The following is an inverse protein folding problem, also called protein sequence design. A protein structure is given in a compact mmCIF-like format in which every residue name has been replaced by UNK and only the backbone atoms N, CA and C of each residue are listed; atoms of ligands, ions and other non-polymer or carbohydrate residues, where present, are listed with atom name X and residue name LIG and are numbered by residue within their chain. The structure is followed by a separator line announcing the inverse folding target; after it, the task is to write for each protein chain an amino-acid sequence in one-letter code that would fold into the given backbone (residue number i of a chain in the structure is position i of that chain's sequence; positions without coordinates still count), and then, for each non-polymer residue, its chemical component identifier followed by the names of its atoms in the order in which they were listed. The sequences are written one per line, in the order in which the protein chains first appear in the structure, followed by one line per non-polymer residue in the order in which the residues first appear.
data_IF_053607612761
#
_entry.id   IF_053607612761
#
_cell.length_a   1.000
_cell.length_b   1.000
_cell.length_c   1.000
_cell.angle_alpha   90.00
_cell.angle_beta   90.00
_cell.angle_gamma   90.00
#
_symmetry.space_group_name_H-M   'P 1'
#
loop_
_entity.id
_entity.type
_entity.pdbx_description
1 polymer ?
#
# COMPACT_ATOMS: atom_id res chain seq x y z
N UNK A 1 4.57 18.38 24.17
CA UNK A 1 4.61 16.85 23.11
C UNK A 1 3.08 17.50 22.33
N UNK A 2 2.70 17.47 20.95
CA UNK A 2 1.55 17.00 20.33
C UNK A 2 1.45 15.74 20.52
N UNK A 3 0.24 14.83 21.24
CA UNK A 3 0.31 13.43 20.96
C UNK A 3 0.02 13.55 19.46
N UNK A 4 0.62 13.01 18.49
CA UNK A 4 0.50 12.56 17.02
C UNK A 4 -0.47 11.35 17.12
N UNK A 5 -1.51 12.02 16.87
CA UNK A 5 -2.82 11.17 16.04
C UNK A 5 -2.74 10.34 15.03
N UNK A 6 -2.66 8.63 15.54
CA UNK A 6 -2.75 7.92 14.52
C UNK A 6 -3.99 7.62 14.36
N UNK A 7 -3.43 7.61 12.76
CA UNK A 7 -4.88 7.70 11.45
C UNK A 7 -5.29 6.28 11.25
N UNK A 8 -4.17 5.18 11.35
CA UNK A 8 -4.87 4.28 10.81
C UNK A 8 -3.46 3.53 11.92
N UNK A 9 -4.25 2.33 12.55
CA UNK A 9 -3.46 1.52 13.75
C UNK A 9 -3.51 -0.22 13.29
N UNK A 10 -2.88 -1.00 12.77
CA UNK A 10 -2.84 -2.31 12.83
C UNK A 10 -1.96 -2.86 13.64
N UNK A 11 -2.88 -3.71 14.27
CA UNK A 11 -2.57 -4.73 15.26
C UNK A 11 -2.25 -6.22 15.36
N UNK A 12 -1.52 -7.21 15.34
CA UNK A 12 -1.08 -8.59 14.92
C UNK A 12 -2.17 -9.26 13.98
N UNK A 13 -2.39 -8.61 12.93
CA UNK A 13 -3.70 -9.14 12.19
C UNK A 13 -2.73 -10.33 11.09
N UNK A 14 -3.38 -11.01 11.03
CA UNK A 14 -3.17 -12.71 10.48
C UNK A 14 -4.43 -12.95 9.64
N UNK A 15 -4.05 -13.13 8.07
CA UNK A 15 -5.13 -13.48 7.16
C UNK A 15 -4.74 -14.33 6.19
N UNK A 16 -5.36 -15.23 6.38
CA UNK A 16 -5.41 -16.57 5.71
C UNK A 16 -6.13 -16.84 4.72
N UNK A 17 -5.63 -17.45 3.73
CA UNK A 17 -6.72 -18.30 2.67
C UNK A 17 -6.49 -19.33 2.59
N UNK A 18 -7.77 -19.91 2.42
CA UNK A 18 -8.41 -21.54 3.11
C UNK A 18 -9.03 -22.03 1.77
N UNK A 19 -8.12 -23.00 0.91
CA UNK A 19 -8.03 -23.57 -0.60
C UNK A 19 -8.39 -24.96 -0.57
N UNK A 20 -8.60 -25.97 -1.13
CA UNK A 20 -8.93 -26.85 -1.43
C UNK A 20 -7.72 -27.41 -0.97
N UNK A 21 -5.96 -27.08 -1.85
CA UNK A 21 -5.10 -27.67 -1.83
C UNK A 21 -3.83 -27.51 -0.13
N UNK A 22 -4.37 -26.47 0.27
CA UNK A 22 -3.79 -25.80 1.58
C UNK A 22 -4.67 -24.22 2.04
N UNK A 23 -3.80 -24.14 3.50
CA UNK A 23 -3.88 -22.32 3.77
C UNK A 23 -2.72 -22.18 3.20
N UNK A 24 -2.77 -20.50 2.74
CA UNK A 24 -2.48 -20.12 2.03
C UNK A 24 -1.86 -18.88 3.26
N UNK A 25 -0.82 -18.73 4.23
CA UNK A 25 -0.61 -17.80 4.89
C UNK A 25 -0.14 -16.17 4.40
N UNK A 26 -1.11 -15.76 4.09
CA UNK A 26 -0.96 -14.00 3.23
C UNK A 26 -0.44 -13.34 4.10
N UNK A 27 -0.63 -13.21 5.18
CA UNK A 27 -0.45 -12.08 6.42
C UNK A 27 -0.26 -12.69 7.72
N UNK A 28 0.63 -12.34 8.25
CA UNK A 28 0.83 -12.96 9.54
C UNK A 28 1.64 -12.11 10.79
N UNK A 29 0.97 -11.74 11.71
CA UNK A 29 1.62 -11.06 13.13
C UNK A 29 1.93 -9.30 12.48
N UNK A 30 0.83 -8.78 11.83
CA UNK A 30 1.07 -7.61 10.75
C UNK A 30 0.62 -6.24 12.26
N UNK A 31 1.70 -5.69 12.61
CA UNK A 31 1.38 -4.56 13.21
C UNK A 31 2.15 -3.50 12.29
N UNK A 32 1.69 -2.18 12.10
CA UNK A 32 1.56 -1.19 11.13
C UNK A 32 1.12 0.16 12.09
N UNK A 33 1.65 1.38 11.21
CA UNK A 33 0.86 2.53 12.18
C UNK A 33 0.98 3.43 10.82
N UNK A 34 0.14 3.93 10.43
CA UNK A 34 0.05 5.56 9.87
C UNK A 34 -0.78 6.53 10.90
N UNK A 35 0.18 7.65 10.96
CA UNK A 35 -0.23 9.35 11.53
C UNK A 35 -1.32 10.22 10.31
N UNK A 36 -1.62 11.28 10.77
CA UNK A 36 -2.24 11.68 9.81
C UNK A 36 -1.46 12.70 9.18
N UNK A 37 -1.76 12.78 7.85
CA UNK A 37 -0.89 13.69 6.79
C UNK A 37 0.52 12.99 6.32
N UNK A 38 0.60 11.39 7.16
CA UNK A 38 1.99 11.41 6.64
C UNK A 38 1.57 10.18 5.17
N UNK A 39 2.39 10.01 4.70
CA UNK A 39 2.73 8.59 3.28
C UNK A 39 3.41 7.34 4.18
N UNK A 40 3.23 6.13 3.77
CA UNK A 40 3.47 5.08 4.17
C UNK A 40 4.06 3.99 2.45
N UNK A 41 5.03 3.78 2.88
CA UNK A 41 5.20 2.49 1.57
C UNK A 41 5.36 1.26 2.14
N UNK A 42 4.69 0.57 1.51
CA UNK A 42 4.67 -0.86 2.05
C UNK A 42 4.88 -1.77 0.89
N UNK A 43 6.05 -2.38 0.58
CA UNK A 43 6.97 -2.69 -0.14
C UNK A 43 7.43 -3.97 0.07
N UNK A 44 7.87 -4.64 -1.17
CA UNK A 44 8.18 -6.33 -0.89
C UNK A 44 8.02 -6.93 -2.46
N UNK A 45 8.45 -7.82 -2.61
CA UNK A 45 8.50 -8.69 -3.54
C UNK A 45 6.75 -9.42 -3.72
N UNK A 46 6.58 -10.06 -4.81
CA UNK A 46 5.15 -10.06 -5.26
C UNK A 46 4.83 -11.59 -4.75
N UNK A 47 3.73 -10.89 -3.99
CA UNK A 47 3.20 -12.29 -2.81
C UNK A 47 3.62 -11.98 -1.56
N UNK A 48 4.20 -11.37 -1.19
CA UNK A 48 4.56 -11.38 -0.19
C UNK A 48 3.22 -10.76 1.06
N UNK A 49 1.93 -10.27 0.33
CA UNK A 49 1.15 -10.12 1.37
C UNK A 49 0.36 -8.72 1.17
N UNK A 50 1.41 -7.86 0.75
CA UNK A 50 1.06 -6.17 0.76
C UNK A 50 -0.84 -5.88 0.03
N UNK A 51 -1.05 -6.09 -0.88
CA UNK A 51 -2.42 -6.24 -1.37
C UNK A 51 -3.24 -6.87 -0.45
N UNK A 52 -3.46 -7.82 0.10
CA UNK A 52 -4.20 -8.77 1.46
C UNK A 52 -4.24 -7.59 2.09
N UNK A 53 -2.79 -7.30 3.04
CA UNK A 53 -3.07 -5.87 3.95
C UNK A 53 -3.84 -4.96 3.89
N UNK A 54 -4.08 -4.46 3.01
CA UNK A 54 -4.87 -3.16 2.21
C UNK A 54 -6.28 -3.81 2.46
N UNK A 55 -6.76 -4.94 1.35
CA UNK A 55 -8.09 -5.19 1.32
C UNK A 55 -8.92 -5.83 2.67
N UNK A 56 -7.83 -6.31 3.73
CA UNK A 56 -8.21 -6.66 4.90
C UNK A 56 -8.55 -5.41 5.66
N UNK A 57 -8.15 -4.18 5.59
CA UNK A 57 -8.42 -2.50 6.13
C UNK A 57 -9.82 -2.31 5.21
N UNK A 58 -9.47 -2.36 4.03
CA UNK A 58 -11.10 -2.31 3.46
C UNK A 58 -12.75 -2.94 3.66
N UNK A 59 -12.37 -4.30 4.29
CA UNK A 59 -12.95 -5.57 4.27
C UNK A 59 -13.58 -6.09 2.77
N UNK A 60 -12.89 -6.11 2.09
CA UNK A 60 -13.17 -6.30 0.65
C UNK A 60 -12.41 -7.74 0.06
N UNK A 61 -11.60 -8.55 0.91
CA UNK A 61 -11.04 -9.45 1.47
C UNK A 61 -12.04 -10.38 0.35
N UNK A 62 -11.73 -11.46 -0.61
CA UNK A 62 -12.69 -12.02 -1.10
C UNK A 62 -13.37 -13.76 0.29
N UNK A 63 -14.45 -13.38 0.19
CA UNK A 63 -14.74 -14.33 1.48
C UNK A 63 -16.24 -15.02 0.54
N UNK A 64 -16.07 -16.50 0.84
CA UNK A 64 -14.25 -17.21 0.94
C UNK A 64 -14.01 -16.95 -0.44
N UNK A 65 -12.27 -17.45 -0.64
CA UNK A 65 -11.89 -18.14 0.77
C UNK A 65 -10.82 -17.61 1.75
N UNK A 66 -10.74 -16.11 1.98
CA UNK A 66 -10.30 -15.43 2.66
C UNK A 66 -10.56 -15.50 4.23
N UNK A 67 -9.70 -15.87 5.06
CA UNK A 67 -10.48 -15.11 6.44
C UNK A 67 -9.22 -14.80 7.35
N UNK A 68 -10.08 -13.62 7.83
CA UNK A 68 -9.03 -12.75 9.48
C UNK A 68 -9.01 -14.10 10.18
N UNK A 69 -8.09 -14.49 10.66
CA UNK A 69 -7.72 -15.23 11.93
C UNK A 69 -7.64 -14.15 13.43
N UNK A 70 -7.02 -13.39 13.43
CA UNK A 70 -6.70 -12.22 14.43
C UNK A 70 -6.46 -11.32 14.08
N UNK A 71 -6.32 -10.18 15.08
CA UNK A 71 -5.94 -8.69 15.02
C UNK A 71 -6.88 -8.06 15.15
N UNK A 72 -5.93 -6.25 15.00
CA UNK A 72 -7.49 -5.93 14.95
C UNK A 72 -7.02 -4.33 13.85
N UNK A 73 -8.34 -3.27 13.61
CA UNK A 73 -7.48 -3.04 12.13
C UNK A 73 -8.46 -1.45 12.82
N UNK A 74 -7.48 -0.20 13.82
CA UNK A 74 -8.14 0.84 13.97
C UNK A 74 -8.03 2.15 13.10
N UNK A 75 -9.13 2.74 13.34
CA UNK A 75 -9.06 3.78 11.89
C UNK A 75 -9.99 4.77 12.53
N UNK A 76 -8.99 5.92 12.89
CA UNK A 76 -9.30 7.16 14.11
C UNK A 76 -9.80 6.62 15.03
N UNK A 77 -9.42 5.71 16.04
CA UNK A 77 -9.63 5.12 16.89
C UNK A 77 -10.69 4.19 16.78
N UNK A 78 -11.09 3.97 15.88
CA UNK A 78 -12.43 3.01 15.79
C UNK A 78 -12.28 1.76 15.21
N UNK A 79 -12.38 0.45 15.84
CA UNK A 79 -11.96 -0.55 15.14
C UNK A 79 -13.25 -1.07 13.91
N UNK A 80 -12.18 -1.61 13.00
CA UNK A 80 -13.43 -1.15 11.63
C UNK A 80 -13.32 -2.83 11.76
N UNK A 81 -13.15 -3.96 12.26
CA UNK A 81 -13.51 -5.44 12.07
C UNK A 81 -14.49 -5.07 12.64
N UNK A 82 -15.49 -4.89 13.56
CA UNK A 82 -16.55 -4.60 14.60
C UNK A 82 -17.60 -4.24 13.49
N UNK A 83 -17.31 -3.45 12.94
CA UNK A 83 -18.24 -2.98 12.02
C UNK A 83 -18.79 -3.40 10.97
N UNK A 84 -20.62 -3.04 11.38
CA UNK A 84 -21.32 -3.88 10.01
C UNK A 84 -20.98 -2.92 8.67
N UNK A 85 -21.40 -4.07 7.71
CA UNK A 85 -21.34 -4.17 6.67
C UNK A 85 -22.14 -2.48 5.67
N UNK A 86 -23.58 -2.16 6.29
CA UNK A 86 -23.84 -0.38 6.68
C UNK A 86 -22.58 0.48 6.89
N UNK A 87 -21.57 0.46 7.83
CA UNK A 87 -20.93 1.27 8.78
C UNK A 87 -19.79 1.61 7.69
N UNK A 88 -19.56 0.15 6.82
CA UNK A 88 -18.41 0.15 6.24
C UNK A 88 -18.61 0.62 4.99
N UNK A 89 -19.95 0.63 4.32
CA UNK A 89 -20.45 2.00 3.00
C UNK A 89 -19.97 2.79 3.09
N UNK A 90 -20.23 3.70 4.56
CA UNK A 90 -19.70 5.43 5.04
C UNK A 90 -18.56 5.27 5.12
N UNK A 91 -17.85 4.43 5.39
CA UNK A 91 -16.19 4.62 5.52
C UNK A 91 -15.57 4.48 4.04
N UNK A 92 -15.94 3.41 3.41
CA UNK A 92 -15.54 3.66 2.09
C UNK A 92 -15.91 4.39 1.08
N UNK A 93 -15.09 4.74 0.58
CA UNK A 93 -14.73 5.97 -0.69
C UNK A 93 -15.51 7.16 -0.16
N UNK A 94 -16.06 7.36 1.34
CA UNK A 94 -15.73 8.91 1.76
C UNK A 94 -14.96 9.17 2.91
N UNK A 95 -14.12 8.59 3.96
CA UNK A 95 -13.42 8.35 4.66
C UNK A 95 -12.21 7.92 3.84
N UNK A 96 -11.90 6.37 3.89
CA UNK A 96 -11.19 6.03 2.97
C UNK A 96 -11.37 5.53 1.18
N UNK A 97 -10.31 5.73 0.54
CA UNK A 97 -10.65 5.35 -0.73
C UNK A 97 -9.42 4.61 -0.97
N UNK A 98 -9.81 3.87 -2.14
CA UNK A 98 -8.59 2.83 -2.61
C UNK A 98 -7.94 2.99 -4.73
N UNK A 99 -7.16 3.06 -4.86
CA UNK A 99 -6.99 3.18 -6.62
C UNK A 99 -5.90 2.03 -6.05
N UNK A 100 -7.12 0.57 -6.98
CA UNK A 100 -6.67 -0.30 -7.50
C UNK A 100 -5.78 -0.65 -8.22
N UNK A 101 -5.23 -1.49 -8.84
CA UNK A 101 -3.72 -2.06 -9.49
C UNK A 101 -4.20 -2.34 -11.15
N UNK A 102 -5.18 -2.44 -11.20
CA UNK A 102 -5.65 -2.24 -12.60
C UNK A 102 -6.90 -0.87 -12.95
N UNK A 103 -6.47 -0.15 -13.84
CA UNK A 103 -7.30 0.81 -13.47
C UNK A 103 -8.17 0.30 -14.92
N UNK A 104 -8.12 -0.66 -15.97
CA UNK A 104 -9.12 -1.01 -17.02
C UNK A 104 -9.73 -1.84 -16.08
N UNK A 105 -10.27 -2.37 -15.27
CA UNK A 105 -11.28 -3.24 -14.65
C UNK A 105 -12.10 -2.27 -13.78
N UNK A 106 -11.23 -1.04 -13.10
CA UNK A 106 -12.52 0.04 -12.16
C UNK A 106 -13.01 0.36 -13.21
N UNK A 107 -12.87 0.96 -14.27
CA UNK A 107 -13.98 2.29 -15.22
C UNK A 107 -14.90 1.21 -15.75
N UNK A 108 -16.17 1.34 -15.60
CA UNK A 108 -17.46 0.91 -16.46
C UNK A 108 -17.34 1.59 -17.97
N UNK A 109 -17.09 0.43 -18.79
CA UNK A 109 -16.62 0.70 -20.31
C UNK A 109 -17.85 1.47 -21.04
N UNK A 110 -19.29 1.36 -20.58
CA UNK A 110 -20.63 1.92 -20.65
C UNK A 110 -21.40 2.68 -19.96
N UNK A 111 -20.28 3.40 -18.91
CA UNK A 111 -20.28 4.82 -18.57
C UNK A 111 -19.78 5.92 -18.92
N UNK A 112 -20.04 6.81 -18.65
CA UNK A 112 -19.17 8.04 -19.11
C UNK A 112 -18.47 8.28 -18.17
N UNK A 113 -17.29 8.98 -17.72
CA UNK A 113 -16.40 8.93 -17.01
C UNK A 113 -16.80 9.90 -16.09
N UNK A 114 -17.69 11.01 -16.34
CA UNK A 114 -18.28 12.20 -15.50
C UNK A 114 -19.51 11.82 -14.87
N UNK A 115 -19.66 10.70 -15.12
CA UNK A 115 -20.97 9.99 -14.15
C UNK A 115 -20.12 8.90 -13.19
N UNK A 116 -19.20 8.34 -13.52
CA UNK A 116 -18.62 7.54 -12.90
C UNK A 116 -18.10 8.61 -11.65
N UNK A 117 -17.69 9.79 -12.26
CA UNK A 117 -16.79 10.36 -10.80
C UNK A 117 -18.73 11.25 -9.74
N UNK A 118 -19.38 11.55 -10.46
CA UNK A 118 -20.67 11.81 -10.30
C UNK A 118 -21.04 11.35 -9.43
N UNK A 119 -21.67 10.03 -9.45
CA UNK A 119 -21.77 8.89 -8.79
C UNK A 119 -21.37 8.97 -7.40
N UNK A 120 -19.99 8.63 -7.19
CA UNK A 120 -19.39 8.14 -6.18
C UNK A 120 -19.23 9.50 -5.40
N UNK A 121 -19.58 10.54 -5.70
CA UNK A 121 -20.00 12.21 -5.01
C UNK A 121 -21.42 11.91 -4.51
N UNK A 122 -21.98 11.68 -5.60
CA UNK A 122 -23.94 11.75 -5.00
C UNK A 122 -24.09 10.77 -3.60
N UNK A 123 -23.30 9.42 -3.86
CA UNK A 123 -23.91 8.00 -2.87
C UNK A 123 -22.95 8.64 -1.44
N UNK A 124 -22.19 9.59 -1.19
CA UNK A 124 -21.14 9.80 -0.31
C UNK A 124 -21.82 11.03 0.26
N UNK A 125 -22.27 11.90 -0.69
CA UNK A 125 -23.09 13.33 -0.52
C UNK A 125 -24.51 13.29 -0.66
N UNK A 126 -25.16 13.01 0.21
CA UNK A 126 -26.52 12.86 -0.39
C UNK A 126 -27.54 14.46 -0.37
N UNK A 127 -26.67 14.98 0.03
CA UNK A 127 -27.48 16.75 -0.20
C UNK A 127 -27.07 17.76 -1.74
N UNK A 128 -25.84 17.01 -2.06
CA UNK A 128 -25.50 17.33 -3.41
C UNK A 128 -26.60 17.28 -4.47
N UNK A 129 -27.36 18.19 -5.02
CA UNK A 129 -27.55 18.22 -6.87
C UNK A 129 -27.00 17.43 -7.50
N UNK A 130 -27.80 16.75 -8.40
CA UNK A 130 -27.08 15.61 -9.99
C UNK A 130 -26.34 17.38 -10.10
N UNK A 131 -27.04 18.62 -10.66
CA UNK A 131 -25.78 19.26 -11.10
C UNK A 131 -24.90 20.03 -10.29
N UNK A 132 -24.78 19.71 -9.21
CA UNK A 132 -23.93 20.37 -8.38
C UNK A 132 -22.46 19.18 -8.23
N UNK A 133 -23.07 17.92 -8.05
CA UNK A 133 -22.48 16.87 -8.39
C UNK A 133 -21.81 16.70 -9.63
N UNK A 134 -22.44 17.13 -10.50
CA UNK A 134 -21.80 17.01 -12.28
C UNK A 134 -20.66 18.09 -12.18
N UNK A 135 -20.74 19.47 -11.63
CA UNK A 135 -20.06 20.52 -11.80
C UNK A 135 -18.73 20.14 -10.83
N UNK A 136 -18.95 19.38 -9.78
CA UNK A 136 -17.88 18.81 -8.80
C UNK A 136 -17.21 17.45 -9.62
N UNK A 137 -17.79 16.28 -10.67
CA UNK A 137 -16.81 15.59 -11.32
C UNK A 137 -15.94 16.29 -12.64
N UNK A 138 -16.83 17.53 -12.92
CA UNK A 138 -15.75 18.18 -14.24
C UNK A 138 -14.66 18.99 -13.49
N UNK A 139 -14.70 18.96 -11.98
CA UNK A 139 -13.81 20.01 -11.46
C UNK A 139 -12.34 19.02 -10.95
N UNK A 140 -12.95 17.92 -10.60
CA UNK A 140 -12.55 16.54 -10.34
C UNK A 140 -11.53 16.03 -11.63
N UNK A 141 -11.89 16.48 -12.80
CA UNK A 141 -11.71 16.05 -14.00
C UNK A 141 -10.13 17.29 -14.39
N UNK A 142 -10.38 18.43 -14.44
CA UNK A 142 -9.60 19.24 -14.51
C UNK A 142 -8.20 19.30 -13.56
N UNK A 143 -9.01 19.10 -12.36
CA UNK A 143 -7.45 19.06 -11.43
C UNK A 143 -6.53 18.21 -11.59
N UNK A 144 -7.31 16.64 -12.39
CA UNK A 144 -5.98 15.89 -13.06
C UNK A 144 -5.55 15.81 -14.32
N UNK A 145 -5.82 17.47 -14.96
CA UNK A 145 -5.64 17.48 -16.09
C UNK A 145 -6.28 17.16 -17.32
N UNK A 146 -7.67 16.83 -16.95
CA UNK A 146 -8.60 16.38 -17.98
C UNK A 146 -9.37 17.44 -18.34
N UNK A 147 -10.06 18.07 -19.70
CA UNK A 147 -10.78 18.90 -19.89
C UNK A 147 -12.13 18.63 -19.53
N UNK A 148 -12.86 19.50 -18.98
CA UNK A 148 -14.22 19.46 -18.44
C UNK A 148 -15.10 18.75 -20.03
N UNK A 149 -14.81 19.28 -20.96
CA UNK A 149 -15.14 18.76 -21.66
C UNK A 149 -15.46 17.56 -22.53
N UNK A 150 -14.55 16.61 -21.64
CA UNK A 150 -14.73 14.95 -21.91
C UNK A 150 -14.90 14.62 -20.58
N UNK A 151 -15.92 15.22 -19.81
CA UNK A 151 -16.85 14.17 -18.97
C UNK A 151 -17.76 13.55 -19.49
N UNK A 152 -18.13 13.86 -21.16
CA UNK A 152 -18.88 13.18 -21.73
C UNK A 152 -18.57 12.28 -22.43
N UNK A 153 -17.13 11.83 -22.28
CA UNK A 153 -16.56 10.68 -23.07
C UNK A 153 -16.55 9.35 -22.49
N UNK A 154 -16.45 7.91 -22.79
CA UNK A 154 -16.32 7.03 -22.44
C UNK A 154 -14.91 6.73 -22.32
N UNK A 155 -14.93 5.51 -21.47
CA UNK A 155 -13.12 5.05 -20.89
C UNK A 155 -12.50 4.80 -22.02
N UNK A 156 -13.45 4.19 -22.80
CA UNK A 156 -12.68 3.50 -24.55
C UNK A 156 -11.96 4.56 -25.25
N UNK A 157 -12.44 6.39 -24.65
CA UNK A 157 -11.54 6.85 -25.58
C UNK A 157 -10.60 7.90 -24.94
N UNK A 158 -10.20 7.11 -23.87
CA UNK A 158 -9.03 7.69 -23.16
C UNK A 158 -7.58 6.73 -23.09
N UNK A 159 -6.79 7.32 -22.64
CA UNK A 159 -5.07 6.38 -23.02
C UNK A 159 -4.92 6.00 -21.59
N UNK A 160 -4.17 5.21 -21.86
CA UNK A 160 -3.86 4.17 -19.58
C UNK A 160 -3.89 5.51 -19.28
N UNK A 161 -2.81 6.37 -18.93
CA UNK A 161 -2.60 7.50 -18.14
C UNK A 161 -3.87 8.30 -18.13
N UNK A 162 -4.66 8.74 -19.02
CA UNK A 162 -6.09 9.33 -18.93
C UNK A 162 -6.84 8.80 -17.88
N UNK A 163 -7.07 7.60 -18.04
CA UNK A 163 -7.57 5.95 -17.79
C UNK A 163 -7.72 6.16 -16.06
N UNK A 164 -6.29 6.17 -15.94
CA UNK A 164 -5.29 6.46 -14.61
C UNK A 164 -5.99 7.88 -13.65
N UNK A 165 -5.52 8.43 -13.79
CA UNK A 165 -5.72 10.20 -14.04
C UNK A 165 -7.27 10.21 -13.14
N UNK A 166 -8.33 9.75 -14.37
CA UNK A 166 -10.07 9.45 -14.24
C UNK A 166 -9.83 8.71 -12.96
N UNK A 167 -9.32 7.62 -12.41
CA UNK A 167 -9.31 7.10 -11.22
C UNK A 167 -9.07 7.58 -10.01
N UNK A 168 -7.73 8.29 -10.10
CA UNK A 168 -6.90 9.07 -8.74
C UNK A 168 -8.20 10.21 -9.04
N UNK A 169 -8.74 11.00 -9.55
CA UNK A 169 -9.89 11.55 -9.67
C UNK A 169 -11.04 11.45 -8.62
N UNK A 170 -11.81 10.64 -8.98
CA UNK A 170 -12.56 9.41 -8.73
C UNK A 170 -12.79 9.44 -7.19
N UNK A 171 -11.21 8.95 -6.87
CA UNK A 171 -10.49 8.15 -5.73
C UNK A 171 -10.63 9.51 -4.70
N UNK A 172 -10.51 10.30 -4.90
CA UNK A 172 -10.28 11.87 -4.25
C UNK A 172 -11.75 12.70 -4.31
N UNK A 173 -12.54 12.09 -4.96
CA UNK A 173 -13.95 12.81 -5.51
C UNK A 173 -14.26 12.78 -4.05
N UNK A 174 -14.10 12.83 -3.05
CA UNK A 174 -14.96 13.13 -1.60
C UNK A 174 -13.92 13.41 -0.83
N UNK A 175 -12.69 13.47 -1.12
CA UNK A 175 -11.89 14.05 -0.07
C UNK A 175 -11.01 13.12 1.19
N UNK A 176 -11.06 12.38 0.78
CA UNK A 176 -10.51 10.71 1.72
C UNK A 176 -9.84 11.09 3.31
N UNK A 177 -9.85 10.96 3.91
CA UNK A 177 -8.40 10.99 5.17
C UNK A 177 -7.54 9.91 4.80
N UNK A 178 -7.68 8.35 4.19
CA UNK A 178 -6.78 7.92 3.83
C UNK A 178 -7.45 7.69 2.59
N UNK A 179 -5.93 7.58 1.52
CA UNK A 179 -5.71 7.32 0.18
C UNK A 179 -5.13 6.04 0.17
N UNK A 180 -5.21 4.83 -0.28
CA UNK A 180 -4.62 3.48 0.04
C UNK A 180 -4.28 3.42 -2.05
N UNK A 181 -2.89 3.53 -2.24
CA UNK A 181 -2.79 3.67 -3.65
C UNK A 181 -2.07 1.88 -4.14
N UNK A 182 -2.70 0.92 -4.82
CA UNK A 182 -2.14 -0.43 -5.14
C UNK A 182 -1.57 -0.51 -6.04
N UNK A 183 -0.19 0.18 -6.19
CA UNK A 183 0.11 -0.21 -7.67
C UNK A 183 -0.21 0.73 -8.60
N UNK A 184 -0.55 1.99 -8.51
CA UNK A 184 -1.19 2.92 -8.96
C UNK A 184 -0.51 3.60 -10.40
N UNK A 185 1.27 3.29 -10.40
CA UNK A 185 1.83 3.63 -11.76
C UNK A 185 2.34 2.13 -12.07
N UNK A 186 1.83 0.88 -12.47
CA UNK A 186 1.78 -0.34 -12.55
C UNK A 186 1.34 0.16 -14.48
N UNK A 187 2.00 -0.74 -15.45
CA UNK A 187 1.71 -0.53 -17.15
C UNK A 187 1.61 1.04 -17.47
N UNK A 188 2.29 1.77 -16.73
CA UNK A 188 2.24 3.25 -16.83
C UNK A 188 3.76 3.38 -17.87
N UNK A 189 3.59 4.12 -18.65
CA UNK A 189 5.63 4.45 -19.36
C UNK A 189 5.98 5.58 -18.23
N UNK A 190 7.45 5.76 -17.93
CA UNK A 190 7.74 6.52 -17.26
C UNK A 190 7.34 7.86 -16.95
N UNK A 191 7.24 8.73 -18.19
CA UNK A 191 6.88 10.00 -18.30
C UNK A 191 5.42 10.10 -17.81
N UNK A 192 4.96 9.26 -17.86
CA UNK A 192 3.09 9.63 -17.58
C UNK A 192 3.06 8.78 -15.73
N UNK A 193 3.84 8.02 -15.59
CA UNK A 193 4.12 7.81 -13.97
C UNK A 193 4.68 8.95 -13.04
N UNK A 194 5.56 9.69 -13.89
CA UNK A 194 5.73 10.61 -12.93
C UNK A 194 5.18 12.52 -12.73
N UNK A 195 4.16 11.70 -13.91
CA UNK A 195 3.13 12.78 -13.79
C UNK A 195 1.64 12.55 -12.47
N UNK A 196 1.72 11.11 -12.63
CA UNK A 196 0.57 10.52 -11.90
C UNK A 196 1.24 10.88 -10.37
N UNK A 197 2.71 10.43 -9.95
CA UNK A 197 2.78 10.75 -8.64
C UNK A 197 3.20 12.01 -8.56
N UNK A 198 3.30 12.75 -9.36
CA UNK A 198 3.62 14.56 -8.57
C UNK A 198 1.75 15.23 -8.62
N UNK A 199 1.15 14.40 -9.46
CA UNK A 199 -0.35 14.38 -9.35
C UNK A 199 -0.77 14.25 -7.87
N UNK A 200 -0.65 13.19 -7.65
CA UNK A 200 -0.74 12.69 -6.11
C UNK A 200 -0.23 13.27 -4.91
N UNK A 201 1.02 13.37 -4.94
CA UNK A 201 1.49 14.47 -4.29
C UNK A 201 0.79 15.66 -3.82
N UNK A 202 0.84 16.79 -4.89
CA UNK A 202 -0.30 18.17 -5.41
C UNK A 202 -1.70 17.75 -4.22
N UNK A 203 -2.55 16.29 -5.10
CA UNK A 203 -3.79 16.33 -4.43
C UNK A 203 -3.40 15.78 -3.01
N UNK A 204 -2.74 15.01 -2.39
CA UNK A 204 -1.93 14.92 -1.29
C UNK A 204 -2.43 15.79 -0.29
N UNK A 205 -1.00 17.36 -0.38
CA UNK A 205 -1.23 18.35 0.03
C UNK A 205 -1.86 19.16 0.13
N UNK A 206 -2.83 19.27 -0.96
CA UNK A 206 -4.15 19.80 -0.99
C UNK A 206 -5.39 19.60 -0.33
N UNK A 207 -5.50 18.66 0.07
CA UNK A 207 -6.50 18.00 0.59
C UNK A 207 -6.26 17.26 2.28
N UNK A 208 -5.28 17.26 2.74
CA UNK A 208 -4.37 16.99 4.09
C UNK A 208 -4.67 15.04 3.70
N UNK A 209 -4.58 14.76 2.87
CA UNK A 209 -4.72 13.53 3.03
C UNK A 209 -3.57 12.34 3.41
N UNK A 210 -3.72 11.65 4.28
CA UNK A 210 -3.08 10.45 4.09
C UNK A 210 -2.99 8.92 3.47
N UNK A 211 -1.19 8.75 3.33
CA UNK A 211 -1.42 7.69 1.89
C UNK A 211 -0.65 6.00 2.28
N UNK A 212 -1.34 5.39 1.87
CA UNK A 212 -0.53 4.19 2.14
C UNK A 212 -0.37 3.84 0.64
N UNK A 213 1.19 3.73 0.19
CA UNK A 213 1.58 3.38 -1.44
C UNK A 213 2.25 2.12 -1.49
N UNK A 214 1.46 1.29 -2.13
CA UNK A 214 2.27 -0.39 -2.79
C UNK A 214 2.96 -0.12 -3.69
N UNK A 215 3.86 -0.46 -3.53
CA UNK A 215 4.24 -0.11 -5.01
C UNK A 215 5.88 -1.33 -4.87
N UNK A 216 6.42 -2.12 -6.24
CA UNK A 216 7.80 -2.62 -6.15
C UNK A 216 8.84 -1.85 -6.43
N UNK A 217 8.59 -0.55 -6.63
CA UNK A 217 9.78 0.44 -6.96
C UNK A 217 10.39 1.62 -6.27
N UNK A 218 11.03 1.33 -5.53
CA UNK A 218 12.12 1.82 -4.49
C UNK A 218 12.22 3.18 -4.86
N UNK A 219 12.45 3.61 -5.80
CA UNK A 219 12.86 4.58 -6.33
C UNK A 219 11.29 6.13 -6.32
N UNK A 220 10.16 5.25 -5.97
CA UNK A 220 8.74 6.32 -6.14
C UNK A 220 9.08 5.99 -4.33
N UNK A 221 9.38 5.09 -4.16
CA UNK A 221 9.31 5.38 -2.29
C UNK A 221 10.47 6.40 -1.51
N UNK A 222 11.41 6.50 -2.43
CA UNK A 222 12.42 7.33 -2.19
C UNK A 222 11.94 9.02 -2.06
N UNK A 223 10.76 8.95 -3.39
CA UNK A 223 10.40 10.11 -3.70
C UNK A 223 9.08 10.84 -2.55
N UNK A 224 8.77 10.04 -2.71
CA UNK A 224 6.89 10.49 -2.06
C UNK A 224 6.78 10.03 -0.33
N UNK A 225 7.30 8.80 0.07
CA UNK A 225 6.82 7.90 1.33
C UNK A 225 7.85 8.32 2.63
N UNK A 226 7.09 8.92 3.65
CA UNK A 226 8.11 9.79 5.10
C UNK A 226 8.31 8.08 5.49
N UNK A 227 7.49 7.12 5.45
CA UNK A 227 8.06 6.00 6.23
C UNK A 227 7.88 4.79 5.58
N UNK A 228 8.61 4.06 5.53
CA UNK A 228 8.74 2.23 4.65
C UNK A 228 8.77 0.96 5.70
N UNK A 229 7.60 0.49 5.23
CA UNK A 229 7.17 -0.68 5.77
C UNK A 229 7.93 -2.13 4.72
N UNK A 230 8.91 -2.77 5.21
CA UNK A 230 9.27 -3.98 3.85
C UNK A 230 8.49 -4.87 4.21
N UNK A 231 7.84 -5.97 3.62
CA UNK A 231 7.03 -6.80 4.02
C UNK A 231 7.59 -8.39 3.38
N UNK A 232 7.84 -9.33 3.83
CA UNK A 232 8.66 -10.45 3.42
C UNK A 232 7.68 -11.26 4.00
N UNK A 233 7.15 -12.71 2.71
CA UNK A 233 6.00 -13.61 2.93
C UNK A 233 5.31 -13.59 4.03
N UNK A 234 4.69 -12.68 4.01
CA UNK A 234 3.65 -12.30 4.77
C UNK A 234 3.72 -11.35 6.09
N UNK A 235 5.24 -11.03 6.67
CA UNK A 235 5.46 -10.18 7.85
C UNK A 235 5.96 -9.14 7.52
N UNK A 236 6.27 -7.77 8.12
CA UNK A 236 6.98 -7.07 7.98
C UNK A 236 8.28 -6.98 8.76
N UNK A 237 9.26 -7.22 7.90
CA UNK A 237 10.92 -7.48 8.27
C UNK A 237 11.80 -6.35 8.56
N UNK A 238 11.32 -5.34 8.26
CA UNK A 238 11.81 -3.94 8.57
C UNK A 238 10.77 -2.82 8.43
N UNK A 239 10.80 -1.68 9.10
CA UNK A 239 9.88 -0.26 9.14
C UNK A 239 10.88 0.67 9.64
N UNK A 240 10.82 1.70 8.89
CA UNK A 240 11.16 3.12 9.42
C UNK A 240 10.96 4.06 9.11
N UNK A 241 11.35 4.92 9.67
CA UNK A 241 11.39 6.76 8.40
C UNK A 241 12.49 6.22 6.72
N UNK A 242 11.67 6.98 5.82
CA UNK A 242 12.82 6.95 4.56
C UNK A 242 14.17 6.89 5.05
N UNK A 243 15.03 8.01 5.63
CA UNK A 243 16.03 8.14 5.95
C UNK A 243 17.11 6.64 6.48
N UNK A 244 16.24 6.42 7.27
CA UNK A 244 16.86 5.09 8.07
C UNK A 244 16.62 3.61 7.21
N UNK A 245 15.56 3.54 6.25
CA UNK A 245 15.96 2.47 5.27
C UNK A 245 17.03 2.65 4.02
N UNK A 246 16.52 3.78 3.43
CA UNK A 246 17.71 4.18 2.33
C UNK A 246 19.12 4.44 2.76
N UNK A 247 19.78 4.72 3.76
CA UNK A 247 21.07 4.74 4.10
C UNK A 247 21.68 3.44 5.57
N UNK A 248 20.60 3.31 6.06
CA UNK A 248 20.86 2.17 7.05
C UNK A 248 20.19 0.86 7.03
N UNK A 249 19.51 0.32 6.33
CA UNK A 249 18.81 -0.74 6.13
C UNK A 249 19.81 -1.97 6.39
N UNK A 250 18.71 -2.98 7.67
CA UNK A 250 19.25 -3.59 9.16
C UNK A 250 19.26 -4.53 8.23
N UNK A 251 17.84 -4.73 8.26
CA UNK A 251 17.43 -6.43 7.78
C UNK A 251 18.16 -7.33 5.98
N UNK A 252 19.00 -8.05 6.08
CA UNK A 252 19.67 -9.24 5.08
C UNK A 252 18.00 -8.54 3.69
N UNK A 253 17.12 -9.28 3.83
CA UNK A 253 16.17 -9.44 2.71
C UNK A 253 16.05 -7.57 2.39
N UNK A 254 16.36 -6.72 3.21
CA UNK A 254 15.90 -4.71 2.70
C UNK A 254 17.41 -4.80 1.97
N UNK A 255 18.42 -5.36 2.28
CA UNK A 255 19.69 -4.50 2.27
C UNK A 255 19.81 -5.28 1.00
N UNK A 256 19.14 -6.53 0.56
CA UNK A 256 19.20 -7.30 -0.85
C UNK A 256 18.23 -6.25 -1.72
N UNK A 257 17.05 -6.08 -1.48
CA UNK A 257 16.19 -4.87 -2.33
C UNK A 257 16.98 -4.14 -2.60
N UNK A 258 17.63 -2.58 -1.74
CA UNK A 258 18.23 -1.74 -2.30
C UNK A 258 19.34 -1.85 -2.96
N UNK A 259 20.03 -3.08 -2.57
CA UNK A 259 21.16 -3.42 -3.66
C UNK A 259 20.93 -3.68 -5.14
N UNK A 260 19.64 -4.11 -5.38
CA UNK A 260 19.44 -4.31 -6.48
C UNK A 260 18.97 -3.21 -7.13
N UNK A 261 18.79 -1.55 -7.00
CA UNK A 261 18.66 -0.58 -7.47
C UNK A 261 20.24 -0.21 -8.14
N UNK A 262 20.08 -0.16 -9.37
CA UNK A 262 21.32 0.47 -10.17
C UNK A 262 21.68 1.90 -9.54
N UNK A 263 22.52 1.65 -9.26
CA UNK A 263 23.70 3.43 -8.92
C UNK A 263 23.48 3.88 -10.27
N UNK A 264 23.31 4.60 -10.81
CA UNK A 264 23.70 5.24 -12.19
C UNK A 264 24.87 6.24 -11.76
N UNK A 265 25.23 6.64 -10.86
CA UNK A 265 26.99 6.95 -10.55
C UNK A 265 27.98 5.86 -10.76
N UNK A 266 27.87 4.95 -10.95
CA UNK A 266 28.57 3.46 -10.87
C UNK A 266 28.62 3.50 -12.32
N UNK A 267 30.18 3.01 -12.92
CA UNK A 267 30.84 2.61 -14.30
C UNK A 267 30.31 1.31 -14.55
N UNK A 268 30.28 0.24 -13.43
CA UNK A 268 30.14 -1.21 -13.47
C UNK A 268 28.80 -1.40 -12.95
N UNK A 269 28.07 -1.51 -13.54
CA UNK A 269 26.86 -2.01 -12.91
C UNK A 269 26.51 -3.12 -12.75
N UNK A 270 27.34 -3.94 -11.83
CA UNK A 270 26.63 -5.66 -11.77
C UNK A 270 25.90 -5.73 -10.39
N UNK A 271 24.20 -6.04 -10.98
CA UNK A 271 23.59 -6.21 -10.36
C UNK A 271 23.46 -6.87 -9.77
N UNK A 272 23.12 -7.05 -7.92
CA UNK A 272 23.52 -8.23 -7.26
C UNK A 272 22.08 -8.41 -7.12
N UNK A 273 21.40 -9.46 -7.67
CA UNK A 273 19.77 -10.50 -6.96
C UNK A 273 20.22 -10.63 -5.90
N UNK A 274 19.01 -11.08 -5.20
CA UNK A 274 18.76 -11.50 -3.95
C UNK A 274 18.74 -13.31 -4.40
N UNK A 275 19.19 -13.94 -4.24
CA UNK A 275 19.41 -15.80 -5.03
C UNK A 275 18.04 -16.28 -4.08
N UNK A 276 17.72 -17.21 -5.13
CA UNK A 276 16.39 -18.24 -4.66
C UNK A 276 15.03 -17.49 -5.27
N UNK A 277 13.87 -18.36 -4.58
CA UNK A 277 12.63 -18.13 -5.20
C UNK A 277 11.94 -17.45 -3.59
N UNK A 278 11.01 -16.37 -3.85
CA UNK A 278 9.81 -16.34 -2.78
C UNK A 278 9.76 -17.60 -2.16
N UNK A 279 9.45 -17.92 -0.94
CA UNK A 279 8.80 -19.61 -0.52
C UNK A 279 7.16 -19.48 -0.58
N UNK A 280 6.92 -20.20 -0.70
CA UNK A 280 5.36 -20.69 -1.19
C UNK A 280 4.48 -20.22 0.28
N UNK A 281 3.98 -19.40 0.39
CA UNK A 281 2.68 -19.08 1.29
C UNK A 281 2.56 -19.97 1.95
N UNK A 282 1.63 -21.06 1.64
CA UNK A 282 1.42 -22.62 2.05
C UNK A 282 2.03 -23.38 2.70
N UNK A 283 3.44 -23.26 2.65
CA UNK A 283 4.59 -23.72 2.80
C UNK A 283 6.04 -23.07 3.69
N UNK A 284 6.09 -22.24 4.29
CA UNK A 284 6.99 -21.45 4.50
C UNK A 284 7.74 -22.19 5.71
N UNK A 285 8.46 -21.64 5.48
CA UNK A 285 10.46 -22.10 6.27
C UNK A 285 9.65 -21.87 8.06
N UNK A 286 10.22 -22.71 8.95
CA UNK A 286 10.84 -22.86 10.13
C UNK A 286 11.71 -21.30 10.66
N UNK A 287 11.31 -20.90 11.89
CA UNK A 287 12.37 -19.80 11.94
C UNK A 287 11.85 -18.87 11.51
N UNK A 288 13.24 -17.65 11.04
CA UNK A 288 13.19 -16.78 10.32
C UNK A 288 12.75 -17.09 8.75
N UNK A 289 11.33 -16.63 8.26
CA UNK A 289 11.09 -17.10 6.99
C UNK A 289 11.91 -17.00 5.76
N UNK A 290 13.14 -15.80 5.98
CA UNK A 290 14.09 -15.16 4.48
C UNK A 290 15.73 -16.24 5.09
N UNK A 291 15.34 -17.16 5.87
CA UNK A 291 16.68 -17.82 6.10
C UNK A 291 17.30 -18.88 4.77
N UNK A 292 16.08 -19.06 4.10
CA UNK A 292 16.81 -19.91 2.87
C UNK A 292 17.50 -19.29 1.77
N UNK A 293 16.95 -18.12 1.72
CA UNK A 293 18.08 -16.81 1.21
C UNK A 293 18.88 -15.86 1.90
N UNK A 294 18.89 -16.01 2.79
CA UNK A 294 19.66 -15.04 3.50
C UNK A 294 21.04 -15.52 3.57
N UNK A 295 22.15 -14.69 2.85
CA UNK A 295 23.68 -14.48 2.94
C UNK A 295 24.29 -14.69 4.42
N UNK A 296 23.73 -14.23 5.55
CA UNK A 296 23.81 -14.17 6.65
C UNK A 296 23.16 -15.52 7.76
N UNK A 297 22.44 -16.43 7.12
CA UNK A 297 21.67 -17.25 7.78
C UNK A 297 22.26 -18.58 8.51
N UNK A 298 22.33 -18.32 9.91
CA UNK A 298 22.72 -20.01 11.25
C UNK A 298 22.22 -20.85 11.38
N UNK A 299 22.05 -21.90 11.88
CA UNK A 299 21.07 -22.56 12.10
C UNK A 299 19.88 -22.49 13.28
N UNK A 300 20.19 -20.97 14.50
CA UNK A 300 19.16 -20.30 14.54
C UNK A 300 18.67 -19.72 13.68
N UNK A 301 18.45 -19.41 12.87
CA UNK A 301 17.64 -18.34 12.06
C UNK A 301 16.45 -19.98 11.21
N UNK A 302 16.79 -20.84 11.48
CA UNK A 302 16.04 -22.06 10.91
C UNK A 302 15.16 -22.90 11.97
N UNK A 303 15.37 -22.35 13.51
CA UNK A 303 14.79 -22.90 14.55
C UNK A 303 13.98 -21.94 15.23
N UNK A 304 14.50 -20.90 15.40
CA UNK A 304 13.87 -19.84 16.34
C UNK A 304 13.04 -18.70 14.98
N UNK A 305 11.75 -17.70 15.38
CA UNK A 305 11.04 -16.77 14.60
C UNK A 305 11.65 -15.37 15.37
N UNK A 306 12.68 -14.35 14.26
CA UNK A 306 12.99 -13.49 15.32
C UNK A 306 11.69 -12.69 15.59
N UNK A 307 12.33 -11.88 16.85
CA UNK A 307 11.57 -10.56 17.12
C UNK A 307 11.41 -9.50 16.73
N UNK A 308 10.67 -8.64 16.34
CA UNK A 308 10.53 -7.39 16.46
C UNK A 308 11.50 -6.62 17.02
N UNK A 309 12.64 -6.11 17.26
CA UNK A 309 13.31 -4.88 17.75
C UNK A 309 13.29 -3.52 17.14
N UNK A 310 13.66 -2.38 17.81
CA UNK A 310 13.65 -1.50 17.64
C UNK A 310 15.62 -1.08 17.62
N UNK A 311 16.26 -0.73 16.43
CA UNK A 311 17.46 -0.48 16.51
C UNK A 311 17.65 0.94 16.94
N UNK A 312 16.96 2.03 16.10
CA UNK A 312 16.99 3.18 16.55
C UNK A 312 15.51 3.48 16.63
N UNK A 313 15.21 5.06 17.66
CA UNK A 313 14.10 5.07 17.75
C UNK A 313 13.17 5.56 15.95
N UNK A 314 11.77 4.74 16.35
CA UNK A 314 11.04 4.25 15.02
C UNK A 314 11.55 3.46 14.43
N UNK A 315 13.00 2.66 14.07
CA UNK A 315 13.58 1.80 13.33
C UNK A 315 13.34 0.27 13.68
N UNK A 316 12.32 -0.34 13.22
CA UNK A 316 11.84 -1.37 13.87
C UNK A 316 12.79 -2.61 12.60
N UNK A 317 13.02 -3.91 13.03
CA UNK A 317 13.70 -4.59 12.21
C UNK A 317 13.19 -6.32 12.83
N UNK A 318 12.84 -7.48 12.29
CA UNK A 318 12.36 -8.51 12.45
C UNK A 318 13.97 -9.50 12.36
N UNK A 319 14.91 -10.00 12.49
CA UNK A 319 16.26 -10.20 12.92
C UNK A 319 17.32 -10.62 13.78
N UNK A 320 17.22 -12.52 13.68
CA UNK A 320 18.38 -12.47 14.62
C UNK A 320 19.40 -11.88 15.06
N UNK A 321 20.03 -11.41 13.88
CA UNK A 321 21.57 -11.61 13.53
C UNK A 321 21.09 -9.95 14.57
N UNK A 322 20.56 -9.01 14.37
CA UNK A 322 20.20 -7.81 15.04
C UNK A 322 20.63 -7.68 16.69
N UNK A 323 18.98 -8.84 16.75
CA UNK A 323 19.24 -8.97 18.74
C UNK A 323 20.18 -9.73 18.95
N UNK A 324 21.06 -10.14 18.64
CA UNK A 324 22.39 -10.86 19.21
C UNK A 324 23.35 -9.46 19.43
N UNK A 325 23.17 -8.70 19.04
CA UNK A 325 24.23 -7.65 18.84
C UNK A 325 23.54 -5.97 19.75
N UNK A 326 22.56 -6.46 20.51
CA UNK A 326 22.48 -5.49 21.79
C UNK A 326 22.99 -6.04 23.13
N UNK A 327 23.86 -7.37 23.28
CA UNK A 327 24.40 -7.57 24.14
C UNK A 327 25.78 -7.30 24.31
N UNK A 328 26.50 -6.84 23.69
CA UNK A 328 27.95 -6.26 23.49
C UNK A 328 27.99 -5.04 23.99
#
# INVERSE_FOLDING_TARGET
MSEKSKLLEIRDLTVHYVTVDGTVHAVEDLSLELEEGKTLGLVGETGAGKTTTVKAVMQILPDPPAKIIQGEISFMGEDLLKKSKKAMRKIRGKQISMIFQDPMTSLNPVMTVGDQIMEVIRLHDKKLSRKDAWIKACEMLELVGIKSDRATDYPHQFSGGMKQRVIIAMALACNPKLLIADEPTTALDVTIQAQVLELMRKLKAQYQTSMIMITHDLGIVAEICDYVAVMYAGEIVEYGNKEQLFHRPSHPYTKGLFACIPNLMEEEMKLVPIEGLTPDPAKLPQGCRFHPRCPYASEHCQQKRPKTIETEPGHFVKCLLIEGREKE
#
